data_IF_122082490132
#
_entry.id   IF_122082490132
#
_cell.length_a   1.000
_cell.length_b   1.000
_cell.length_c   1.000
_cell.angle_alpha   90.00
_cell.angle_beta   90.00
_cell.angle_gamma   90.00
#
_symmetry.space_group_name_H-M   'P 1'
#
loop_
_entity.id
_entity.type
_entity.pdbx_description
1 polymer ?
#
# COMPACT_ATOMS: atom_id res chain seq x y z
N UNK A 1 -21.07 -14.33 15.22
CA UNK A 1 -20.35 -13.57 15.81
C UNK A 1 -19.37 -13.05 15.48
N UNK A 2 -18.81 -12.20 15.89
CA UNK A 2 -18.03 -10.91 15.42
C UNK A 2 -16.91 -12.09 15.09
N UNK A 3 -16.09 -11.97 14.44
CA UNK A 3 -14.24 -12.37 14.17
C UNK A 3 -13.70 -11.08 14.51
N UNK A 4 -12.45 -11.00 14.81
CA UNK A 4 -12.13 -9.53 15.37
C UNK A 4 -10.40 -9.89 15.28
N UNK A 5 -10.20 -9.00 13.88
CA UNK A 5 -8.81 -8.93 14.24
C UNK A 5 -7.91 -7.97 15.02
N UNK A 6 -7.19 -8.22 15.93
CA UNK A 6 -6.40 -6.95 16.76
C UNK A 6 -5.48 -6.24 16.01
N UNK A 7 -5.31 -4.64 16.73
CA UNK A 7 -3.92 -3.88 16.56
C UNK A 7 -2.97 -5.04 16.91
N UNK A 8 -2.70 -5.75 15.90
CA UNK A 8 -1.67 -6.95 16.75
C UNK A 8 -0.18 -5.90 16.65
N UNK A 9 -0.02 -5.27 15.92
CA UNK A 9 1.41 -4.17 16.05
C UNK A 9 1.49 -3.01 16.63
N UNK A 10 0.22 -2.33 17.37
CA UNK A 10 0.40 -1.46 18.15
C UNK A 10 0.91 -1.52 19.14
N UNK A 11 1.84 -0.76 19.14
CA UNK A 11 2.64 -0.38 21.10
C UNK A 11 3.84 -0.24 20.39
N UNK A 12 4.48 -0.95 19.00
CA UNK A 12 5.53 -1.31 18.76
C UNK A 12 5.74 -0.68 17.41
N UNK A 13 4.90 -0.49 16.25
CA UNK A 13 5.31 -0.18 14.74
C UNK A 13 4.76 1.27 14.90
N UNK A 14 3.65 1.45 15.91
CA UNK A 14 3.16 2.45 15.84
C UNK A 14 2.33 2.45 17.59
N UNK A 15 2.05 3.78 17.86
CA UNK A 15 1.42 4.31 19.22
C UNK A 15 0.19 3.42 19.30
N UNK A 16 0.40 2.71 20.23
CA UNK A 16 -1.28 2.08 21.02
C UNK A 16 -1.99 3.37 21.78
N UNK A 17 -1.26 4.05 22.01
CA UNK A 17 -1.91 5.18 22.57
C UNK A 17 -2.91 5.93 22.19
N UNK A 18 -4.38 5.84 21.78
CA UNK A 18 -5.32 6.47 20.55
C UNK A 18 -5.12 7.86 20.74
N UNK A 19 -5.28 8.86 21.94
CA UNK A 19 -4.50 10.57 21.97
C UNK A 19 -3.40 10.55 20.64
N UNK A 20 -2.05 10.16 21.50
CA UNK A 20 -1.07 10.48 21.02
C UNK A 20 -0.82 10.11 19.33
N UNK A 21 -1.69 8.73 19.36
CA UNK A 21 -1.36 8.39 17.75
C UNK A 21 -2.64 10.11 16.84
N UNK A 22 -3.82 9.83 17.31
CA UNK A 22 -4.33 11.21 16.77
C UNK A 22 -3.47 12.27 16.15
N UNK A 23 -2.79 12.62 17.13
CA UNK A 23 -2.02 13.72 17.47
C UNK A 23 -0.88 13.54 16.29
N UNK A 24 -0.73 12.57 16.47
CA UNK A 24 0.46 12.02 15.36
C UNK A 24 0.53 12.15 14.00
N UNK A 25 -0.98 11.47 13.57
CA UNK A 25 -1.62 11.58 12.44
C UNK A 25 -2.43 12.95 12.01
N UNK A 26 -2.64 13.32 12.91
CA UNK A 26 -3.27 15.51 12.71
C UNK A 26 -2.03 16.14 12.18
N UNK A 27 -0.58 15.57 13.18
CA UNK A 27 0.09 16.80 12.61
C UNK A 27 0.89 16.38 11.15
N UNK A 28 0.83 15.40 11.05
CA UNK A 28 1.44 14.71 10.07
C UNK A 28 1.06 14.86 8.30
N UNK A 29 -0.47 14.65 8.75
CA UNK A 29 -1.31 14.87 7.21
C UNK A 29 -1.88 16.84 7.16
N UNK A 30 -1.62 17.70 8.41
CA UNK A 30 -1.60 19.08 8.40
C UNK A 30 -0.06 19.58 7.87
N UNK A 31 1.04 18.79 8.35
CA UNK A 31 2.15 18.92 7.66
C UNK A 31 2.37 18.44 6.13
N UNK A 32 1.84 17.77 5.19
CA UNK A 32 1.60 17.34 3.96
C UNK A 32 0.77 18.57 3.79
N UNK A 33 -0.11 19.36 4.15
CA UNK A 33 -0.19 20.73 3.15
C UNK A 33 -1.41 20.60 1.60
N UNK A 34 -1.65 18.96 1.31
CA UNK A 34 -2.62 18.77 0.34
C UNK A 34 -4.10 19.35 0.26
N UNK A 35 -3.99 19.76 -0.12
CA UNK A 35 -5.95 19.61 -0.97
C UNK A 35 -6.74 18.32 -1.30
N UNK A 36 -7.61 18.33 0.01
CA UNK A 36 -8.06 17.14 -0.59
C UNK A 36 -9.15 17.08 -1.56
N UNK A 37 -9.10 15.85 -2.34
CA UNK A 37 -10.04 16.31 -3.87
C UNK A 37 -10.83 14.76 -3.97
N UNK A 38 -11.52 15.19 -4.67
CA UNK A 38 -12.54 13.99 -4.74
C UNK A 38 -12.14 12.75 -6.17
N UNK A 39 -11.56 13.47 -6.88
CA UNK A 39 -10.90 12.76 -7.55
C UNK A 39 -9.76 11.78 -7.81
N UNK A 40 -9.35 12.20 -6.22
CA UNK A 40 -8.29 11.45 -5.57
C UNK A 40 -8.68 9.36 -5.64
N UNK A 41 -9.01 8.40 -6.25
CA UNK A 41 -9.11 7.05 -6.57
C UNK A 41 -8.48 6.17 -5.93
N UNK A 42 -6.97 6.24 -5.65
CA UNK A 42 -6.56 5.32 -5.14
C UNK A 42 -4.73 5.99 -4.38
N UNK A 43 -4.38 5.10 -3.90
CA UNK A 43 -3.18 5.45 -3.21
C UNK A 43 -1.96 4.62 -3.30
N UNK A 44 -0.46 5.29 -3.48
CA UNK A 44 0.72 4.19 -3.14
C UNK A 44 1.16 4.31 -1.30
N UNK A 45 1.14 3.80 -1.05
CA UNK A 45 2.01 4.59 0.68
C UNK A 45 3.11 3.39 1.15
N UNK A 46 3.68 3.78 2.04
CA UNK A 46 4.64 2.93 2.95
C UNK A 46 4.40 2.47 3.81
N UNK A 47 4.54 1.40 4.32
CA UNK A 47 4.55 0.06 5.80
C UNK A 47 5.35 -0.06 6.38
N UNK A 48 6.10 0.86 6.86
CA UNK A 48 7.42 1.16 7.76
C UNK A 48 6.55 1.15 8.98
N UNK A 49 7.16 0.80 10.32
CA UNK A 49 6.86 1.94 11.54
C UNK A 49 6.91 3.30 11.29
N UNK A 50 5.63 3.84 11.79
CA UNK A 50 5.39 5.33 11.54
C UNK A 50 6.54 6.10 12.02
N UNK A 51 7.61 6.02 13.07
CA UNK A 51 8.50 6.74 13.57
C UNK A 51 9.51 7.14 11.95
N UNK A 52 9.63 5.54 11.69
CA UNK A 52 10.45 5.95 10.15
C UNK A 52 9.29 6.62 9.04
N UNK A 53 8.15 5.96 8.29
CA UNK A 53 7.41 6.06 6.86
C UNK A 53 6.27 6.73 7.31
N UNK A 54 6.06 7.21 8.82
CA UNK A 54 4.36 7.94 8.92
C UNK A 54 4.42 9.48 8.07
N UNK A 55 5.24 10.13 8.30
CA UNK A 55 5.29 11.81 7.60
C UNK A 55 5.69 11.34 5.86
N UNK A 56 6.21 10.32 5.30
CA UNK A 56 6.23 10.08 4.02
C UNK A 56 4.73 9.78 3.45
N UNK A 57 4.07 8.85 4.15
CA UNK A 57 3.01 8.08 4.46
C UNK A 57 1.72 9.12 4.11
N UNK A 58 1.72 10.31 4.98
CA UNK A 58 0.74 11.24 5.35
C UNK A 58 0.69 12.23 3.84
N UNK A 59 2.10 12.26 2.67
CA UNK A 59 1.78 12.95 1.44
C UNK A 59 0.77 11.81 0.74
N UNK A 60 0.48 10.20 0.60
CA UNK A 60 -0.47 9.99 -0.32
C UNK A 60 -1.83 10.47 0.52
N UNK A 61 -1.75 10.00 1.91
CA UNK A 61 -3.70 10.03 3.02
C UNK A 61 -3.65 11.13 2.98
N UNK A 62 -3.31 12.06 2.87
CA UNK A 62 -3.33 13.80 2.61
C UNK A 62 -4.73 14.23 1.81
N UNK A 63 -4.14 13.70 0.45
CA UNK A 63 -5.16 13.93 -0.41
C UNK A 63 -6.51 13.57 -0.51
N UNK A 64 -6.78 12.51 0.53
CA UNK A 64 -8.06 11.38 0.25
C UNK A 64 -9.07 12.47 0.86
N UNK A 65 -10.40 12.82 -0.23
CA UNK A 65 -11.34 13.49 0.07
C UNK A 65 -12.30 12.15 0.90
N UNK A 66 -13.12 12.27 1.74
CA UNK A 66 -13.80 11.11 2.57
C UNK A 66 -15.40 10.90 1.83
N UNK A 67 -15.74 12.24 1.46
CA UNK A 67 -17.18 12.59 1.18
C UNK A 67 -17.90 11.24 0.52
N UNK A 68 -17.42 11.08 -0.90
CA UNK A 68 -18.21 9.71 -1.91
C UNK A 68 -17.34 8.70 -1.59
N UNK A 69 -16.60 8.18 -0.70
CA UNK A 69 -15.89 6.67 -0.60
C UNK A 69 -16.76 5.98 0.33
N UNK A 70 -17.52 5.30 0.11
CA UNK A 70 -18.06 4.07 0.97
C UNK A 70 -17.14 2.62 1.26
N UNK A 71 -16.04 2.42 0.33
CA UNK A 71 -15.57 1.28 0.65
C UNK A 71 -13.72 1.49 0.27
N UNK A 72 -13.21 0.47 0.74
CA UNK A 72 -11.44 0.80 0.46
C UNK A 72 -10.55 -0.76 0.59
N UNK A 73 -10.44 -0.86 -0.58
CA UNK A 73 -9.47 -2.06 -1.13
C UNK A 73 -8.23 -1.74 -0.51
N UNK A 74 -7.56 -2.61 0.24
CA UNK A 74 -6.51 -2.14 0.98
C UNK A 74 -5.64 -4.10 0.38
N UNK A 75 -4.45 -3.14 -0.30
CA UNK A 75 -3.92 -4.58 -1.25
C UNK A 75 -2.43 -4.12 -0.43
N UNK A 76 -2.22 -5.40 0.33
CA UNK A 76 -0.88 -5.39 0.88
C UNK A 76 0.37 -6.81 0.58
N UNK A 77 1.35 -6.41 0.53
CA UNK A 77 2.04 -8.00 0.28
C UNK A 77 1.70 -8.61 1.69
N UNK A 78 2.76 -10.20 1.10
CA UNK A 78 3.07 -11.09 2.46
C UNK A 78 3.99 -10.95 3.13
N UNK A 79 4.68 -11.07 3.90
CA UNK A 79 5.74 -10.74 4.68
C UNK A 79 6.33 -12.28 5.20
N UNK A 80 5.18 -12.75 6.06
CA UNK A 80 5.17 -14.25 7.02
C UNK A 80 4.15 -15.24 6.15
N UNK A 81 3.33 -15.14 4.95
CA UNK A 81 2.78 -16.33 4.61
C UNK A 81 2.92 -16.48 3.52
N UNK A 82 3.64 -17.23 2.80
CA UNK A 82 4.30 -17.88 1.35
C UNK A 82 3.11 -18.41 0.90
N UNK A 83 2.86 -17.70 -0.19
CA UNK A 83 0.91 -18.15 -1.18
C UNK A 83 1.29 -17.69 -2.44
N UNK A 84 0.63 -18.19 -3.60
CA UNK A 84 0.92 -17.78 -4.79
C UNK A 84 -0.36 -17.34 -5.55
N UNK A 85 -1.38 -16.85 -4.11
CA UNK A 85 -2.61 -16.30 -4.45
C UNK A 85 -2.59 -14.82 -3.23
N UNK A 86 -3.85 -14.34 -3.81
CA UNK A 86 -4.26 -14.10 -2.89
C UNK A 86 -5.08 -13.90 -2.08
N UNK A 87 -5.36 -13.63 -0.43
CA UNK A 87 -6.24 -13.97 0.68
C UNK A 87 -6.56 -13.37 1.37
N UNK A 88 -7.84 -13.34 1.63
CA UNK A 88 -9.06 -12.59 2.37
C UNK A 88 -9.12 -13.21 3.60
N UNK A 89 -9.53 -12.04 4.27
CA UNK A 89 -9.85 -11.96 6.45
C UNK A 89 -11.05 -12.73 5.69
N UNK A 90 -10.95 -13.32 7.03
CA UNK A 90 -11.97 -14.27 8.07
C UNK A 90 -12.89 -13.38 9.17
N UNK A 91 -11.82 -12.61 9.65
CA UNK A 91 -12.78 -11.28 10.28
C UNK A 91 -13.62 -10.74 10.02
N UNK A 92 -14.96 -9.81 10.44
CA UNK A 92 -15.56 -9.21 10.40
C UNK A 92 -15.04 -7.59 10.51
N UNK A 93 -14.07 -7.71 11.47
CA UNK A 93 -13.91 -6.14 11.97
C UNK A 93 -12.10 -6.10 12.23
N UNK A 94 -11.60 -5.31 11.74
CA UNK A 94 -10.40 -4.86 11.54
C UNK A 94 -10.01 -3.64 12.79
N UNK A 95 -9.43 -3.67 14.38
CA UNK A 95 -9.46 -2.91 14.94
C UNK A 95 -8.44 -1.97 14.79
N UNK A 96 -8.48 -0.89 15.14
CA UNK A 96 -7.22 -0.04 15.29
C UNK A 96 -7.80 1.07 17.13
N UNK A 97 -6.43 1.66 17.22
CA UNK A 97 -6.56 2.43 18.67
C UNK A 97 -7.32 4.12 18.33
N UNK A 98 -7.57 4.03 17.42
CA UNK A 98 -8.52 5.65 17.10
C UNK A 98 -9.97 5.18 16.18
N UNK A 99 -10.20 3.87 15.70
CA UNK A 99 -11.20 3.60 15.20
C UNK A 99 -11.67 2.42 14.30
N UNK A 100 -12.44 1.79 15.07
CA UNK A 100 -12.63 -0.02 14.15
C UNK A 100 -13.24 0.23 13.14
N UNK A 101 -12.52 -0.41 11.85
CA UNK A 101 -13.25 -0.83 10.67
C UNK A 101 -13.69 -1.87 9.91
N UNK A 102 -14.83 -1.88 9.97
CA UNK A 102 -15.88 -3.04 9.06
C UNK A 102 -15.65 -3.84 7.65
N UNK A 103 -15.58 -4.75 7.71
CA UNK A 103 -15.27 -5.42 6.31
C UNK A 103 -16.68 -5.72 5.59
N UNK A 104 -16.40 -5.28 4.67
CA UNK A 104 -17.21 -5.29 3.45
C UNK A 104 -17.53 -7.18 3.15
N UNK A 105 -18.27 -7.81 3.88
CA UNK A 105 -18.47 -9.19 3.52
C UNK A 105 -19.07 -9.43 2.81
N UNK A 106 -20.04 -8.61 1.75
CA UNK A 106 -20.68 -9.16 0.52
C UNK A 106 -19.82 -9.11 -0.27
N UNK A 107 -18.91 -8.16 -0.67
CA UNK A 107 -17.34 -8.38 -1.65
C UNK A 107 -16.68 -9.50 -0.89
N UNK A 108 -16.55 -9.51 0.11
CA UNK A 108 -15.52 -10.81 0.40
C UNK A 108 -16.24 -12.13 -0.13
N UNK A 109 -17.36 -11.98 0.20
CA UNK A 109 -18.36 -13.29 -0.27
C UNK A 109 -18.34 -13.32 -1.80
N UNK A 110 -18.14 -12.40 -2.46
CA UNK A 110 -18.27 -11.99 -4.05
C UNK A 110 -16.80 -12.83 -4.30
N UNK A 111 -15.44 -12.00 -3.70
CA UNK A 111 -14.17 -12.53 -4.23
C UNK A 111 -13.75 -13.85 -3.76
N UNK A 112 -14.17 -14.07 -2.61
CA UNK A 112 -14.45 -15.83 -2.23
C UNK A 112 -15.34 -16.60 -3.48
N UNK A 113 -16.09 -16.15 -3.72
CA UNK A 113 -16.94 -17.29 -4.21
C UNK A 113 -16.33 -17.38 -6.31
N UNK A 114 -15.55 -16.22 -6.57
CA UNK A 114 -14.35 -17.20 -7.57
C UNK A 114 -13.54 -18.11 -7.53
N UNK A 115 -13.52 -18.52 -6.50
CA UNK A 115 -12.35 -19.79 -6.45
C UNK A 115 -10.79 -19.11 -6.39
N UNK A 116 -10.35 -17.59 -6.65
CA UNK A 116 -9.38 -17.48 -6.60
C UNK A 116 -8.61 -16.85 -5.72
N UNK A 117 -9.40 -17.12 -4.52
CA UNK A 117 -8.82 -16.78 -3.11
C UNK A 117 -8.54 -17.24 -2.34
N UNK A 118 -7.72 -17.69 -1.79
CA UNK A 118 -7.52 -18.19 -0.33
C UNK A 118 -7.99 -17.52 0.41
N UNK A 119 -8.23 -17.87 1.73
CA UNK A 119 -8.70 -17.02 3.62
C UNK A 119 -7.93 -17.72 4.41
N UNK A 120 -7.34 -16.31 4.79
CA UNK A 120 -6.48 -16.26 5.65
C UNK A 120 -7.22 -16.62 7.15
N UNK A 121 -6.53 -17.32 8.30
CA UNK A 121 -6.24 -17.68 9.13
C UNK A 121 -6.24 -16.49 9.90
N UNK A 122 -6.57 -16.19 11.30
CA UNK A 122 -6.93 -15.13 12.01
C UNK A 122 -5.48 -14.61 12.86
N UNK A 123 -4.55 -15.89 12.77
CA UNK A 123 -2.91 -15.65 13.20
C UNK A 123 -2.37 -15.32 11.89
N UNK A 124 -2.44 -15.90 10.97
CA UNK A 124 -1.83 -15.36 10.01
C UNK A 124 -2.36 -14.21 9.67
N UNK A 125 -3.51 -14.12 9.61
CA UNK A 125 -3.84 -12.09 9.14
C UNK A 125 -3.28 -11.00 10.80
N UNK A 126 -3.06 -11.40 11.91
CA UNK A 126 -2.36 -10.77 12.68
C UNK A 126 -0.95 -10.40 12.60
N UNK A 127 -0.43 -11.48 12.25
CA UNK A 127 0.69 -11.87 11.78
C UNK A 127 1.12 -10.64 11.10
N UNK A 128 0.63 -10.40 9.83
CA UNK A 128 1.16 -9.40 8.77
C UNK A 128 0.86 -8.17 9.14
N UNK A 129 1.87 -7.45 8.74
CA UNK A 129 1.96 -5.84 9.07
C UNK A 129 1.11 -4.97 8.28
N UNK A 130 1.57 -5.06 6.65
CA UNK A 130 1.33 -4.38 5.77
C UNK A 130 0.17 -3.97 5.32
N UNK A 131 -0.94 -4.43 5.81
CA UNK A 131 -1.94 -4.12 5.74
C UNK A 131 -2.03 -2.41 6.89
N UNK A 132 -2.01 -3.24 8.06
CA UNK A 132 -2.49 -2.53 9.31
C UNK A 132 -1.54 -1.09 9.40
N UNK A 133 -0.71 -1.35 8.84
CA UNK A 133 0.37 0.08 8.72
C UNK A 133 -0.35 1.60 7.91
N UNK A 134 -1.78 0.73 7.15
CA UNK A 134 -2.46 1.89 6.49
C UNK A 134 -4.32 2.20 7.32
N UNK A 135 -4.11 1.03 8.53
CA UNK A 135 -5.73 1.44 9.32
C UNK A 135 -5.72 2.59 9.80
N UNK A 136 -4.64 2.59 10.62
CA UNK A 136 -4.74 3.95 11.67
C UNK A 136 -5.29 5.24 10.92
N UNK A 137 -4.10 5.61 9.26
CA UNK A 137 -4.53 6.61 8.66
C UNK A 137 -6.07 6.27 8.18
N UNK A 138 -6.65 5.42 7.26
CA UNK A 138 -7.84 5.19 7.12
C UNK A 138 -8.70 5.67 7.78
N UNK A 139 -8.82 5.15 9.60
CA UNK A 139 -9.47 5.23 10.40
C UNK A 139 -9.61 6.44 11.11
N UNK A 140 -8.68 7.60 10.69
CA UNK A 140 -8.33 9.04 10.90
C UNK A 140 -8.93 9.74 9.98
N UNK A 141 -8.48 9.32 8.88
CA UNK A 141 -9.37 10.21 7.49
C UNK A 141 -11.04 10.12 6.92
N UNK A 142 -11.42 8.97 7.13
CA UNK A 142 -13.16 8.82 7.68
C UNK A 142 -13.50 8.79 9.10
N UNK A 143 -13.09 9.43 9.75
CA UNK A 143 -13.64 9.21 11.02
C UNK A 143 -15.06 10.55 11.14
N UNK A 144 -16.35 9.68 11.21
CA UNK A 144 -17.61 9.85 10.73
C UNK A 144 -18.11 9.82 9.57
N UNK A 145 -17.45 8.89 8.87
CA UNK A 145 -17.75 8.28 7.47
C UNK A 145 -18.44 7.00 7.42
N UNK A 146 -19.36 6.43 7.50
CA UNK A 146 -20.05 4.86 7.01
C UNK A 146 -18.70 4.25 6.10
N UNK A 147 -18.10 3.97 6.28
CA UNK A 147 -17.18 2.86 4.87
C UNK A 147 -16.46 1.43 5.40
N UNK A 148 -16.61 0.60 4.75
CA UNK A 148 -16.53 -0.52 4.84
C UNK A 148 -15.02 -1.07 4.07
N UNK A 149 -13.60 -1.84 4.83
CA UNK A 149 -12.51 -2.31 3.63
C UNK A 149 -12.67 -3.54 3.43
N UNK A 150 -11.94 -3.78 2.52
CA UNK A 150 -11.34 -5.05 1.69
C UNK A 150 -10.51 -5.47 1.59
N UNK A 151 -9.74 -6.17 2.97
CA UNK A 151 -8.43 -6.67 3.03
C UNK A 151 -8.09 -7.52 1.75
N UNK A 152 -6.86 -7.56 1.20
CA UNK A 152 -6.61 -8.20 0.19
C UNK A 152 -5.06 -8.66 0.15
N UNK A 153 -4.97 -9.60 0.97
CA UNK A 153 -3.46 -9.86 1.15
C UNK A 153 -2.95 -10.45 -0.24
N UNK A 154 -1.76 -10.13 -1.19
CA UNK A 154 -1.10 -10.22 -2.29
C UNK A 154 -0.07 -11.22 -1.81
N UNK A 155 -0.16 -12.42 -2.45
CA UNK A 155 1.37 -13.04 -2.36
C UNK A 155 2.34 -13.19 -3.29
N UNK A 156 2.91 -14.30 -3.40
CA UNK A 156 4.11 -13.96 -4.07
C UNK A 156 3.16 -14.60 -6.03
N UNK A 157 3.07 -13.66 -6.19
CA UNK A 157 2.30 -13.43 -7.74
C UNK A 157 3.11 -14.37 -8.69
N UNK A 158 2.99 -14.69 -9.60
CA UNK A 158 3.62 -14.77 -11.30
C UNK A 158 2.66 -13.78 -12.09
N UNK A 159 3.42 -13.33 -13.19
CA UNK A 159 2.46 -12.08 -14.16
C UNK A 159 1.22 -12.68 -14.82
N UNK A 160 0.67 -13.91 -14.89
CA UNK A 160 -0.24 -14.54 -14.85
C UNK A 160 -1.12 -14.13 -14.21
N UNK A 161 -1.15 -14.44 -12.66
CA UNK A 161 -1.77 -14.34 -11.73
C UNK A 161 -1.84 -12.58 -11.50
N UNK A 162 -1.17 -12.02 -11.91
CA UNK A 162 -0.87 -10.14 -11.26
C UNK A 162 -2.05 -10.14 -12.56
N UNK A 163 -1.86 -10.13 -13.54
CA UNK A 163 -2.98 -9.90 -14.62
C UNK A 163 -4.12 -10.41 -14.48
N UNK A 164 -4.58 -11.50 -14.13
CA UNK A 164 -5.90 -12.18 -13.11
C UNK A 164 -6.33 -11.71 -12.47
N UNK A 165 -5.72 -11.38 -11.04
CA UNK A 165 -6.71 -10.42 -10.16
C UNK A 165 -6.50 -9.29 -10.67
N UNK A 166 -5.99 -8.51 -11.50
CA UNK A 166 -6.32 -7.32 -12.35
C UNK A 166 -7.35 -6.82 -13.29
N UNK A 167 -7.49 -7.88 -13.75
CA UNK A 167 -9.02 -7.80 -14.38
C UNK A 167 -10.20 -8.31 -13.62
N UNK A 168 -10.11 -9.17 -12.79
CA UNK A 168 -11.18 -9.89 -11.88
C UNK A 168 -11.52 -8.72 -10.76
N UNK A 169 -10.43 -7.70 -10.43
CA UNK A 169 -10.77 -6.28 -9.67
C UNK A 169 -10.96 -5.51 -10.07
N UNK A 170 -10.44 -4.92 -11.59
CA UNK A 170 -11.30 -3.53 -12.23
C UNK A 170 -12.70 -2.86 -12.73
N UNK A 171 -13.02 -4.26 -12.33
CA UNK A 171 -14.65 -3.78 -12.15
C UNK A 171 -14.94 -2.69 -10.82
N UNK A 172 -14.01 -3.05 -9.58
CA UNK A 172 -14.35 -2.00 -8.83
C UNK A 172 -13.67 -0.68 -8.81
N UNK A 173 -13.08 -0.60 -9.62
CA UNK A 173 -12.45 0.95 -9.90
C UNK A 173 -13.44 1.61 -10.64
N UNK A 174 -14.01 0.93 -11.66
CA UNK A 174 -15.49 1.95 -12.38
C UNK A 174 -16.42 2.00 -11.39
N UNK A 175 -16.84 1.68 -10.05
CA UNK A 175 -17.43 2.49 -9.17
C UNK A 175 -16.90 3.30 -8.36
N UNK A 176 -17.20 4.54 -8.38
CA UNK A 176 -16.52 5.46 -7.92
C UNK A 176 -16.96 5.84 -6.55
N UNK A 177 -17.65 4.96 -5.65
CA UNK A 177 -17.15 5.05 -4.26
C UNK A 177 -16.40 4.28 -3.72
N UNK A 178 -15.52 3.50 -4.59
CA UNK A 178 -14.49 2.40 -3.77
C UNK A 178 -12.79 3.26 -4.07
N UNK A 179 -12.62 2.82 -3.59
CA UNK A 179 -11.04 3.92 -3.22
C UNK A 179 -9.62 2.46 -3.05
N UNK A 180 -8.33 2.60 -3.45
CA UNK A 180 -7.84 1.58 -3.69
C UNK A 180 -6.39 2.00 -2.73
N UNK A 181 -6.19 1.67 -1.94
CA UNK A 181 -4.98 1.57 -1.09
C UNK A 181 -4.32 0.74 -1.29
N UNK A 182 -3.29 0.85 -1.79
CA UNK A 182 -1.81 0.00 -2.50
C UNK A 182 -0.39 0.47 -1.53
N UNK A 183 -0.59 -0.72 -0.29
CA UNK A 183 0.84 -0.50 0.57
C UNK A 183 2.12 -1.33 -0.21
N UNK A 184 3.12 -0.08 0.19
CA UNK A 184 4.60 -0.77 -0.79
C UNK A 184 5.49 0.19 0.23
N UNK A 185 6.65 -0.76 0.71
CA UNK A 185 7.98 0.27 0.60
C UNK A 185 8.70 -0.02 -0.68
N UNK A 186 9.51 0.97 -0.99
CA UNK A 186 10.50 0.90 -2.03
C UNK A 186 11.79 0.58 -1.71
N UNK A 187 13.14 0.76 -2.48
CA UNK A 187 14.27 -0.45 -2.11
C UNK A 187 14.55 -0.82 -0.34
N UNK A 188 14.58 -1.67 -0.35
CA UNK A 188 15.56 -2.20 0.59
C UNK A 188 16.96 -2.78 0.20
N UNK A 189 18.21 -1.69 0.87
CA UNK A 189 19.19 -1.89 0.40
C UNK A 189 20.12 -1.77 1.65
N UNK A 190 20.88 -2.79 1.57
CA UNK A 190 21.95 -3.01 2.69
C UNK A 190 22.75 -5.05 2.25
N UNK A 191 23.05 -4.91 3.04
CA UNK A 191 23.49 -6.18 3.01
C UNK A 191 22.71 -7.17 3.88
N UNK A 192 21.86 -7.20 4.68
CA UNK A 192 20.93 -7.52 5.66
C UNK A 192 19.38 -7.62 4.51
N UNK A 193 19.28 -7.08 3.45
CA UNK A 193 18.34 -7.60 2.47
C UNK A 193 19.09 -8.03 1.38
N UNK A 194 20.32 -8.85 1.32
CA UNK A 194 21.06 -9.27 0.41
C UNK A 194 20.73 -8.23 -0.91
N UNK A 195 21.01 -7.30 -1.00
CA UNK A 195 20.50 -6.18 -1.86
C UNK A 195 21.65 -4.76 -2.08
N UNK A 196 22.76 -4.70 -2.94
CA UNK A 196 23.58 -3.89 -2.51
C UNK A 196 24.07 -3.28 -4.07
N UNK A 197 22.74 -3.31 -5.13
CA UNK A 197 22.89 -2.54 -6.25
C UNK A 197 23.48 -1.00 -5.83
N UNK A 198 24.35 -0.75 -6.64
CA UNK A 198 25.42 0.90 -6.84
C UNK A 198 25.78 1.05 -8.07
N UNK A 199 24.91 1.56 -9.13
CA UNK A 199 25.29 2.22 -10.08
C UNK A 199 26.13 3.49 -9.61
N UNK A 200 27.30 3.75 -10.15
CA UNK A 200 28.63 4.29 -9.47
C UNK A 200 28.22 5.60 -10.20
N UNK A 201 27.64 5.52 -11.57
CA UNK A 201 27.15 7.37 -12.08
C UNK A 201 26.14 8.18 -11.65
N UNK A 202 25.48 7.41 -10.39
CA UNK A 202 25.00 8.51 -9.80
C UNK A 202 25.98 8.88 -8.37
N UNK A 203 27.44 8.84 -8.39
CA UNK A 203 27.93 8.96 -7.20
C UNK A 203 27.26 8.25 -5.68
N UNK A 204 27.10 9.22 -4.57
CA UNK A 204 26.88 8.14 -3.48
C UNK A 204 25.60 6.76 -3.80
N UNK A 205 26.02 6.03 -2.78
CA UNK A 205 25.25 5.00 -2.81
C UNK A 205 23.55 5.28 -2.68
N UNK A 206 23.48 6.22 -1.44
CA UNK A 206 22.09 6.98 -1.67
C UNK A 206 21.38 7.44 -2.45
N UNK A 207 22.38 8.14 -3.61
CA UNK A 207 21.70 8.75 -4.84
C UNK A 207 21.86 7.76 -5.98
N UNK A 208 22.27 6.92 -5.81
CA UNK A 208 21.93 5.56 -6.82
C UNK A 208 20.92 4.88 -6.38
N UNK A 209 20.42 4.88 -4.76
CA UNK A 209 19.18 3.89 -4.42
C UNK A 209 17.69 5.21 -5.04
N UNK A 210 18.18 6.41 -5.26
CA UNK A 210 16.93 7.40 -5.35
C UNK A 210 16.77 7.56 -6.59
N UNK A 211 18.21 7.18 -7.51
CA UNK A 211 17.93 7.22 -8.48
C UNK A 211 16.60 6.18 -9.76
N UNK A 212 17.55 4.99 -9.00
CA UNK A 212 16.82 3.32 -8.82
C UNK A 212 15.47 3.60 -8.23
N UNK A 213 14.79 3.98 -7.24
CA UNK A 213 13.74 3.98 -6.76
C UNK A 213 12.80 5.47 -7.88
N UNK A 214 13.61 6.09 -7.88
CA UNK A 214 12.64 6.62 -9.10
C UNK A 214 12.36 6.80 -10.53
N UNK A 215 13.40 5.41 -10.71
CA UNK A 215 13.14 5.24 -12.34
C UNK A 215 11.87 4.52 -11.97
N UNK A 216 11.69 3.25 -10.86
CA UNK A 216 10.85 2.32 -10.70
C UNK A 216 9.13 2.77 -10.57
N UNK A 217 9.79 4.37 -9.64
CA UNK A 217 8.04 5.50 -10.02
C UNK A 217 8.33 6.26 -10.82
N UNK A 218 8.55 6.55 -11.83
CA UNK A 218 8.16 7.11 -13.37
C UNK A 218 7.86 6.14 -14.10
N UNK A 219 8.34 4.90 -14.07
CA UNK A 219 7.82 3.86 -14.83
C UNK A 219 6.17 3.26 -14.35
N UNK A 220 5.97 3.15 -12.85
CA UNK A 220 4.60 3.12 -12.29
C UNK A 220 3.58 4.34 -13.10
N UNK A 221 3.91 5.76 -13.31
CA UNK A 221 3.61 6.67 -13.49
C UNK A 221 2.66 6.19 -14.57
N UNK A 222 3.36 5.92 -15.72
CA UNK A 222 2.90 5.35 -17.11
C UNK A 222 1.79 4.74 -17.06
N UNK A 223 1.74 3.87 -15.90
CA UNK A 223 0.53 3.04 -15.87
C UNK A 223 0.59 1.64 -16.30
N UNK A 224 1.87 1.38 -16.72
CA UNK A 224 2.12 -0.23 -17.92
C UNK A 224 2.33 -0.88 -16.99
N UNK A 225 1.93 -2.00 -16.35
CA UNK A 225 2.22 -3.30 -16.03
C UNK A 225 3.70 -3.68 -16.34
N UNK A 226 3.59 -4.13 -17.81
CA UNK A 226 4.20 -4.80 -18.12
C UNK A 226 5.49 -4.08 -18.40
N UNK A 227 6.09 -2.72 -18.53
CA UNK A 227 6.80 -2.01 -18.20
C UNK A 227 7.52 -1.82 -17.17
N UNK A 228 6.59 -2.26 -15.84
CA UNK A 228 7.32 -1.88 -14.62
C UNK A 228 7.24 -3.42 -14.15
N UNK A 229 7.16 -4.77 -14.80
CA UNK A 229 7.44 -5.96 -14.93
C UNK A 229 9.20 -6.07 -15.06
N UNK A 230 9.34 -5.25 -16.31
CA UNK A 230 10.49 -5.56 -17.69
C UNK A 230 10.94 -4.60 -16.51
N UNK A 231 10.90 -3.80 -15.72
CA UNK A 231 12.07 -2.88 -14.69
C UNK A 231 12.56 -3.54 -13.35
N UNK A 232 11.21 -4.56 -12.79
CA UNK A 232 12.16 -5.60 -11.86
C UNK A 232 12.80 -6.09 -12.02
N UNK A 233 12.53 -7.35 -13.79
CA UNK A 233 13.62 -7.92 -14.24
C UNK A 233 14.97 -7.67 -14.51
N UNK A 234 15.01 -6.87 -14.65
CA UNK A 234 16.06 -5.88 -15.31
C UNK A 234 17.03 -5.16 -13.74
N UNK A 235 16.34 -5.19 -13.02
CA UNK A 235 17.21 -4.28 -11.52
C UNK A 235 17.11 -5.14 -10.32
N UNK A 236 16.29 -6.00 -10.29
CA UNK A 236 15.81 -6.77 -9.07
C UNK A 236 15.55 -5.74 -7.64
N UNK A 237 15.17 -4.92 -8.04
CA UNK A 237 15.04 -3.79 -7.00
C UNK A 237 13.96 -4.01 -5.78
N UNK A 238 14.13 -4.66 -4.46
CA UNK A 238 13.84 -4.53 -3.32
C UNK A 238 12.35 -3.98 -3.04
N UNK A 239 11.52 -3.51 -3.84
CA UNK A 239 10.24 -3.15 -3.72
C UNK A 239 9.38 -4.14 -2.96
N UNK A 240 8.80 -4.35 -2.23
CA UNK A 240 8.04 -5.19 -1.08
C UNK A 240 6.37 -5.14 -1.63
N UNK A 241 6.01 -4.43 -1.90
CA UNK A 241 4.82 -4.42 -2.23
C UNK A 241 4.59 -4.44 -4.20
N UNK A 242 5.88 -4.61 -4.88
CA UNK A 242 5.65 -5.12 -6.35
C UNK A 242 4.54 -5.83 -6.65
N UNK A 243 4.34 -6.96 -5.98
CA UNK A 243 2.82 -7.48 -6.50
C UNK A 243 1.32 -6.99 -6.04
N UNK A 244 1.50 -6.33 -5.30
CA UNK A 244 0.04 -5.41 -5.16
C UNK A 244 0.36 -3.80 -6.13
N UNK A 245 1.45 -3.32 -6.41
CA UNK A 245 1.31 -2.73 -7.26
C UNK A 245 1.25 -3.37 -9.19
N UNK A 246 1.48 -3.83 -9.36
CA UNK A 246 1.25 -4.69 -10.54
C UNK A 246 0.04 -5.03 -10.94
N UNK A 247 -1.07 -5.80 -9.70
CA UNK A 247 -2.40 -6.32 -9.55
C UNK A 247 -3.09 -4.38 -9.57
N UNK A 248 -2.65 -3.73 -9.01
CA UNK A 248 -3.23 -2.41 -9.15
C UNK A 248 -2.65 -1.90 -10.58
N UNK A 249 -1.72 -1.59 -11.33
CA UNK A 249 -1.51 -1.29 -12.80
C UNK A 249 -2.58 -2.13 -13.65
N UNK A 250 -2.42 -3.14 -13.75
CA UNK A 250 -3.53 -4.41 -14.31
C UNK A 250 -4.87 -4.06 -13.79
N UNK A 251 -5.25 -3.46 -12.90
CA UNK A 251 -6.32 -3.13 -12.47
C UNK A 251 -6.89 -1.72 -13.46
N UNK A 252 -6.29 -0.63 -13.09
CA UNK A 252 -6.20 0.41 -13.87
C UNK A 252 -6.18 0.37 -15.31
N UNK A 253 -5.36 -0.60 -15.76
CA UNK A 253 -5.29 -1.32 -17.38
C UNK A 253 -6.59 -1.52 -18.16
N UNK A 254 -7.13 -2.64 -16.88
CA UNK A 254 -8.71 -2.70 -17.73
C UNK A 254 -9.74 -2.58 -16.86
N UNK A 255 -9.51 -1.11 -16.23
CA UNK A 255 -10.89 -0.24 -15.70
C UNK A 255 -11.34 0.28 -17.37
N UNK A 256 -12.56 0.50 -17.03
CA UNK A 256 -13.48 1.87 -18.19
C UNK A 256 -12.77 3.10 -17.62
N UNK A 257 -12.94 3.81 -16.68
CA UNK A 257 -12.23 4.76 -15.67
C UNK A 257 -10.74 4.57 -15.92
N UNK A 258 -10.49 6.47 -16.44
CA UNK A 258 -8.71 6.75 -16.73
C UNK A 258 -8.41 6.75 -15.29
N UNK A 259 -7.36 6.60 -14.78
CA UNK A 259 -6.76 6.77 -13.78
C UNK A 259 -4.85 7.34 -13.72
N UNK A 260 -4.83 8.22 -13.65
CA UNK A 260 -3.09 8.60 -13.32
C UNK A 260 -2.60 8.68 -12.42
N UNK A 261 -1.54 7.54 -12.25
CA UNK A 261 -0.30 7.59 -10.75
C UNK A 261 0.37 8.76 -11.15
N UNK A 262 0.34 9.64 -9.69
CA UNK A 262 1.60 10.52 -9.61
C UNK A 262 2.38 10.60 -8.08
N UNK A 263 3.68 10.24 -7.94
CA UNK A 263 4.03 10.38 -6.70
C UNK A 263 4.62 11.94 -6.32
N UNK A 264 4.18 11.64 -4.85
CA UNK A 264 3.94 13.19 -4.14
C UNK A 264 5.26 13.79 -3.26
N UNK A 265 5.89 12.48 -2.78
CA UNK A 265 7.08 12.09 -1.58
C UNK A 265 7.92 11.36 -2.07
N UNK A 266 9.15 11.15 -1.73
CA UNK A 266 10.05 10.46 -1.76
C UNK A 266 11.10 10.67 -0.60
N UNK A 267 11.40 9.95 -0.09
CA UNK A 267 12.30 9.57 1.31
C UNK A 267 13.20 8.40 1.61
N UNK A 268 14.38 8.55 1.91
CA UNK A 268 14.85 7.12 2.63
C UNK A 268 15.03 7.07 3.86
N UNK A 269 14.94 6.03 4.67
CA UNK A 269 15.19 6.19 6.46
C UNK A 269 16.53 6.48 6.51
N UNK A 270 17.40 6.74 5.76
CA UNK A 270 18.81 7.12 6.09
C UNK A 270 19.39 7.09 4.94
N UNK A 271 20.67 7.81 4.59
CA UNK A 271 21.39 7.92 3.87
C UNK A 271 22.85 7.06 3.55
N UNK A 272 22.67 6.04 2.80
CA UNK A 272 23.64 5.10 2.82
C UNK A 272 24.85 5.86 2.20
N UNK A 273 25.90 5.86 2.82
CA UNK A 273 27.53 6.82 2.26
C UNK A 273 28.49 5.43 1.88
N UNK A 274 28.45 4.02 2.74
CA UNK A 274 28.95 3.15 2.37
C UNK A 274 28.43 1.46 2.36
N UNK A 275 29.09 0.58 1.93
CA UNK A 275 28.58 -0.85 1.70
C UNK A 275 28.51 -1.40 3.38
N UNK A 276 28.54 -0.80 4.76
CA UNK A 276 28.14 -1.35 5.66
C UNK A 276 26.93 -0.81 6.09
N UNK A 277 26.39 0.78 5.23
CA UNK A 277 24.83 1.02 6.01
C UNK A 277 23.98 0.42 4.96
N UNK A 278 22.42 0.55 5.84
CA UNK A 278 21.39 -0.14 4.98
C UNK A 278 19.86 1.00 5.58
N UNK A 279 19.57 1.08 4.50
CA UNK A 279 17.97 1.88 4.26
C UNK A 279 17.20 1.07 3.66
N UNK A 280 15.98 1.88 4.12
CA UNK A 280 14.74 1.58 3.21
C UNK A 280 14.36 2.96 2.64
N UNK A 281 13.73 2.66 1.62
CA UNK A 281 13.30 3.79 0.66
C UNK A 281 11.84 3.89 0.91
N UNK A 282 10.70 5.79 0.98
CA UNK A 282 9.53 5.16 1.02
C UNK A 282 9.42 6.38 -0.10
N UNK A 283 7.94 5.96 -0.39
CA UNK A 283 7.50 6.45 -1.47
C UNK A 283 5.70 6.79 -1.68
N UNK A 284 5.14 7.53 -1.69
CA UNK A 284 3.64 7.92 -1.59
C UNK A 284 3.01 8.70 -2.60
N UNK A 285 2.18 8.18 -3.23
CA UNK A 285 1.58 8.57 -4.70
C UNK A 285 0.11 8.75 -4.38
N UNK A 286 -0.47 9.40 -5.32
CA UNK A 286 -1.70 9.61 -5.15
C UNK A 286 -2.63 9.12 -6.93
N UNK A 287 -3.44 8.41 -6.96
CA UNK A 287 -4.28 7.93 -8.34
C UNK A 287 -5.28 8.58 -8.44
N UNK A 288 -5.28 9.72 -9.71
CA UNK A 288 -6.42 10.21 -9.75
C UNK A 288 -7.22 9.80 -10.82
N UNK A 289 -8.72 10.53 -11.08
CA UNK A 289 -9.08 10.55 -12.49
C UNK A 289 -8.77 11.65 -13.50
N UNK A 290 -8.23 10.77 -14.68
CA UNK A 290 -7.68 11.63 -15.58
C UNK A 290 -9.04 12.19 -16.62
N UNK A 291 -8.90 13.66 -16.47
CA UNK A 291 -10.15 14.33 -17.15
C UNK A 291 -9.96 14.63 -18.47
#
# INVERSE_FOLDING_TARGET
MDKIRRASHAGSWYTDNPNKLSEELDEWLSAAGLAKSSDVRGIIAPHAGYSYSGRAAAYAFGNIDPANISRVFLLGPSHHHYTLKCALSRATLYKTPIGDLPIDLEVNEELKATGKFELMDLHVDEAEHSMEMHLPFLAKIFQGYPIKIVPILVGALNAENEAMYGRLLAKYVDDPSNFFSVSSDFCHWGARFNYMHHDKKHGAIYKSIEALDRMGMEIIETGDPDAFKQYLLKTDNTICGRHPISVFLHMLKNSSTKIKIQFLRYEQSSQCKTTRDSSVSYASAAAKIDA
#
